data_IF_801764959449
#
_entry.id   IF_801764959449
#
_cell.length_a   1.000
_cell.length_b   1.000
_cell.length_c   1.000
_cell.angle_alpha   90.00
_cell.angle_beta   90.00
_cell.angle_gamma   90.00
#
_symmetry.space_group_name_H-M   'P 1'
#
loop_
_entity.id
_entity.type
_entity.pdbx_description
1 polymer ?
#
# COMPACT_ATOMS: atom_id res chain seq x y z
N UNK A 1 19.34 7.26 17.64
CA UNK A 1 19.53 6.39 16.72
C UNK A 1 21.04 7.11 15.62
N UNK A 2 21.62 6.32 15.30
CA UNK A 2 22.74 6.24 14.58
C UNK A 2 22.76 5.39 13.40
N UNK A 3 23.02 5.88 12.15
CA UNK A 3 22.89 5.17 11.09
C UNK A 3 24.72 4.55 11.07
N UNK A 4 25.07 3.55 10.51
CA UNK A 4 26.27 3.07 9.76
C UNK A 4 27.09 4.04 8.52
N UNK A 5 27.78 4.45 8.06
CA UNK A 5 28.43 5.21 7.17
C UNK A 5 27.83 4.90 5.88
N UNK A 6 28.16 3.47 5.64
CA UNK A 6 27.91 2.68 4.37
C UNK A 6 25.83 2.70 4.17
N UNK A 7 24.77 3.21 5.02
CA UNK A 7 23.52 3.65 5.74
C UNK A 7 23.14 1.62 5.66
N UNK A 8 23.58 0.74 5.72
CA UNK A 8 23.19 -0.57 5.24
C UNK A 8 22.31 -0.95 7.29
N UNK A 9 23.45 -0.33 8.49
CA UNK A 9 23.00 -0.86 9.73
C UNK A 9 22.39 0.50 10.32
N UNK A 10 22.01 0.10 11.34
CA UNK A 10 21.10 1.73 12.53
C UNK A 10 21.32 1.05 13.26
N UNK A 11 21.40 1.61 14.84
CA UNK A 11 21.94 1.21 16.17
C UNK A 11 21.02 1.97 16.75
N UNK A 12 19.61 1.68 17.63
CA UNK A 12 18.81 2.08 18.44
C UNK A 12 18.73 1.37 20.27
N UNK A 13 18.99 1.48 21.04
CA UNK A 13 18.87 1.64 22.12
C UNK A 13 17.49 2.12 22.58
N UNK A 14 16.72 1.65 23.50
CA UNK A 14 15.92 2.29 24.43
C UNK A 14 15.45 1.90 25.88
N UNK A 15 16.23 2.50 26.73
CA UNK A 15 16.06 2.06 28.19
C UNK A 15 14.70 2.68 29.09
N UNK A 16 13.80 3.16 28.47
CA UNK A 16 12.81 4.15 28.97
C UNK A 16 11.59 2.94 28.60
N UNK A 17 10.48 3.14 29.51
CA UNK A 17 8.79 2.49 29.50
C UNK A 17 8.40 3.98 28.55
N UNK A 18 7.67 3.38 27.45
CA UNK A 18 7.32 4.90 26.30
C UNK A 18 5.65 4.34 26.40
N UNK A 19 4.70 5.52 26.90
CA UNK A 19 3.42 6.13 26.25
C UNK A 19 3.30 5.32 25.28
N UNK A 20 2.08 4.89 24.57
CA UNK A 20 1.64 4.95 23.52
C UNK A 20 1.69 6.19 22.18
N UNK A 21 1.51 7.62 22.78
CA UNK A 21 2.37 8.26 21.75
C UNK A 21 3.16 8.59 22.02
N UNK A 22 4.19 7.75 22.79
CA UNK A 22 5.79 8.17 22.43
C UNK A 22 6.19 7.11 21.70
N UNK A 23 5.01 5.59 21.56
CA UNK A 23 5.78 4.95 20.68
C UNK A 23 5.26 5.11 19.11
N UNK A 24 4.12 6.09 19.62
CA UNK A 24 4.24 6.64 17.28
C UNK A 24 4.75 7.14 17.24
N UNK A 25 5.56 8.43 17.91
CA UNK A 25 6.44 9.55 17.20
C UNK A 25 7.44 8.72 17.12
N UNK A 26 8.39 7.29 18.07
CA UNK A 26 9.21 6.31 17.69
C UNK A 26 9.59 5.61 16.53
N UNK A 27 8.02 5.04 15.83
CA UNK A 27 7.81 4.79 15.06
C UNK A 27 8.12 5.44 13.64
N UNK A 28 7.44 6.50 13.89
CA UNK A 28 7.62 8.15 12.90
C UNK A 28 9.14 8.23 12.60
N UNK A 29 9.51 8.37 13.76
CA UNK A 29 11.06 8.60 13.61
C UNK A 29 12.50 7.45 12.58
N UNK A 30 11.65 6.15 13.38
CA UNK A 30 12.25 4.98 12.53
C UNK A 30 11.96 5.21 11.41
N UNK A 31 10.85 5.01 10.64
CA UNK A 31 10.34 5.13 9.38
C UNK A 31 11.25 5.98 8.67
N UNK A 32 11.78 7.14 8.92
CA UNK A 32 12.09 8.54 8.52
C UNK A 32 13.68 8.02 8.62
N UNK A 33 14.49 7.14 9.43
CA UNK A 33 15.33 6.43 9.77
C UNK A 33 15.58 5.88 8.12
N UNK A 34 14.54 4.52 8.30
CA UNK A 34 14.56 3.86 7.50
C UNK A 34 14.83 4.36 5.96
N UNK A 35 13.68 5.21 6.07
CA UNK A 35 13.85 5.92 4.71
C UNK A 35 15.18 6.40 3.79
N UNK A 36 16.05 6.39 4.72
CA UNK A 36 17.60 6.64 4.41
C UNK A 36 18.57 5.81 4.01
N UNK A 37 18.01 4.12 4.54
CA UNK A 37 18.77 2.71 4.51
C UNK A 37 18.78 2.46 3.29
N UNK A 38 19.80 1.76 2.78
CA UNK A 38 20.18 0.59 2.14
C UNK A 38 20.06 -0.81 2.59
N UNK A 39 19.06 -1.41 1.73
CA UNK A 39 18.77 -1.63 0.44
C UNK A 39 17.65 -0.50 0.58
N UNK A 40 17.14 0.21 -0.78
CA UNK A 40 15.60 0.82 -1.19
C UNK A 40 14.40 -0.23 -0.72
N UNK A 41 13.22 0.36 -0.16
CA UNK A 41 12.18 -0.89 -0.18
C UNK A 41 11.76 -1.68 -1.52
N UNK A 42 11.42 -2.60 -1.42
CA UNK A 42 11.02 -3.38 -2.60
C UNK A 42 10.47 -2.26 -3.42
N UNK A 43 10.10 -2.05 -4.80
CA UNK A 43 8.66 -1.70 -5.70
C UNK A 43 7.45 -2.72 -5.78
N UNK A 44 8.23 -4.47 -5.56
CA UNK A 44 6.90 -5.18 -5.45
C UNK A 44 6.67 -5.72 -3.95
N UNK A 45 5.27 -5.73 -3.75
CA UNK A 45 5.51 -6.60 -2.22
C UNK A 45 5.54 -7.84 -2.38
N UNK A 46 5.89 -8.11 -1.00
CA UNK A 46 6.59 -9.68 -1.07
C UNK A 46 5.25 -10.35 0.19
N UNK A 47 5.40 -11.47 -0.16
CA UNK A 47 3.96 -12.45 1.18
C UNK A 47 5.49 -12.88 2.18
N UNK A 48 4.97 -13.68 3.05
CA UNK A 48 6.01 -13.84 4.21
C UNK A 48 7.01 -14.89 3.99
N UNK A 49 6.76 -15.74 2.79
CA UNK A 49 7.78 -16.40 2.26
C UNK A 49 8.85 -15.53 1.69
N UNK A 50 9.20 -14.43 1.36
CA UNK A 50 9.39 -13.49 -0.18
C UNK A 50 9.52 -13.30 -0.92
N UNK A 51 8.60 -14.56 -1.61
CA UNK A 51 7.97 -14.21 -2.91
C UNK A 51 7.03 -13.57 -3.42
N UNK A 52 6.70 -12.95 -4.59
CA UNK A 52 6.84 -11.74 -4.88
C UNK A 52 4.32 -12.15 -4.89
N UNK A 53 3.59 -11.03 -4.58
CA UNK A 53 2.76 -11.07 -4.53
C UNK A 53 2.13 -11.03 -5.54
N UNK A 54 1.37 -12.00 -6.15
CA UNK A 54 0.63 -12.10 -7.75
C UNK A 54 -0.18 -10.33 -7.75
N UNK A 55 0.07 -9.04 -7.63
CA UNK A 55 -0.36 -7.85 -7.67
C UNK A 55 -1.20 -7.19 -9.08
N UNK A 56 -1.78 -6.69 -9.27
CA UNK A 56 -1.63 -5.70 -10.70
C UNK A 56 -0.75 -4.31 -10.44
N UNK A 57 0.97 -4.74 -10.69
CA UNK A 57 2.08 -3.60 -10.65
C UNK A 57 2.04 -2.47 -12.01
N UNK A 58 2.45 -1.05 -11.48
CA UNK A 58 2.74 -0.41 -12.15
C UNK A 58 4.57 -1.12 -12.57
N UNK A 59 5.12 0.42 -12.92
CA UNK A 59 6.65 0.65 -12.37
C UNK A 59 6.63 1.24 -11.44
N UNK A 60 7.47 0.88 -10.71
CA UNK A 60 7.74 1.43 -9.22
C UNK A 60 6.44 1.80 -8.35
N UNK A 61 5.55 1.01 -8.09
CA UNK A 61 4.16 1.56 -7.86
C UNK A 61 4.07 2.10 -6.42
N UNK A 62 3.37 2.91 -6.19
CA UNK A 62 3.22 3.75 -4.22
C UNK A 62 1.78 2.57 -4.07
N UNK A 63 1.13 2.19 -4.72
CA UNK A 63 -0.22 1.26 -4.43
C UNK A 63 0.34 0.12 -5.52
N UNK A 64 0.09 -1.03 -5.29
CA UNK A 64 -0.46 -2.45 -5.50
C UNK A 64 -2.11 -2.93 -5.19
N UNK A 65 -2.85 -3.51 -5.75
CA UNK A 65 -3.76 -4.37 -5.74
C UNK A 65 -3.37 -6.20 -6.06
N UNK A 66 -4.14 -6.51 -5.01
CA UNK A 66 -4.21 -8.28 -5.00
C UNK A 66 -5.75 -8.34 -4.63
N UNK A 67 -5.84 -9.26 -6.33
CA UNK A 67 -7.78 -9.58 -5.88
C UNK A 67 -7.05 -11.11 -6.60
N UNK A 68 -7.55 -12.06 -5.26
CA UNK A 68 -7.42 -13.61 -5.45
C UNK A 68 -8.38 -13.91 -6.48
N UNK A 69 -8.76 -14.58 -7.33
CA UNK A 69 -9.71 -15.05 -8.00
C UNK A 69 -10.94 -16.35 -7.06
N UNK A 70 -10.49 -16.58 -6.13
CA UNK A 70 -11.26 -17.34 -5.06
C UNK A 70 -11.48 -17.33 -3.45
N UNK A 71 -11.00 -15.49 -3.80
CA UNK A 71 -11.22 -15.37 -2.00
C UNK A 71 -12.01 -13.52 -2.36
N UNK A 72 -13.26 -13.34 -1.47
CA UNK A 72 -13.90 -12.16 -1.77
C UNK A 72 -13.35 -10.95 -1.21
N UNK A 73 -12.20 -11.06 -0.79
CA UNK A 73 -10.89 -10.02 -0.06
C UNK A 73 -10.22 -9.51 -1.48
N UNK A 74 -10.37 -8.17 -1.46
CA UNK A 74 -9.33 -7.21 -2.15
C UNK A 74 -8.27 -6.66 -0.94
N UNK A 75 -6.80 -7.40 -1.49
CA UNK A 75 -5.98 -6.67 -0.39
C UNK A 75 -5.62 -5.47 -1.19
N UNK A 76 -5.61 -4.54 -0.70
CA UNK A 76 -4.69 -3.06 -1.11
C UNK A 76 -3.24 -3.01 -0.29
N UNK A 77 -2.37 -2.81 -1.14
CA UNK A 77 -0.67 -2.28 -0.35
C UNK A 77 -0.56 -0.84 -0.99
N UNK A 78 -0.14 -0.65 0.11
CA UNK A 78 0.21 1.49 0.09
C UNK A 78 1.73 1.15 0.02
N UNK A 79 2.88 1.56 -0.25
CA UNK A 79 4.49 1.94 0.13
C UNK A 79 4.77 2.41 0.48
N UNK A 80 5.49 2.97 1.84
CA UNK A 80 6.41 3.85 2.09
C UNK A 80 7.71 3.95 2.07
N UNK A 81 8.25 4.54 1.97
CA UNK A 81 10.02 4.73 2.22
C UNK A 81 10.13 4.43 3.41
N UNK A 82 9.72 4.66 4.39
CA UNK A 82 10.07 4.38 5.75
C UNK A 82 9.37 3.09 5.91
N UNK A 83 8.20 3.09 5.90
CA UNK A 83 7.90 1.60 6.82
C UNK A 83 7.41 0.16 5.89
N UNK A 84 8.07 0.80 4.34
CA UNK A 84 7.92 -0.49 3.44
C UNK A 84 6.65 -0.94 2.79
N UNK A 85 5.76 -2.04 2.93
CA UNK A 85 4.41 -2.44 2.68
C UNK A 85 3.73 -2.86 3.32
N UNK A 86 2.94 -1.74 3.43
CA UNK A 86 1.27 -2.22 4.07
C UNK A 86 0.38 -2.36 3.46
N UNK A 87 -0.06 -3.90 4.14
CA UNK A 87 -1.47 -4.62 3.65
C UNK A 87 -2.86 -4.22 4.43
N UNK A 88 -3.69 -3.78 3.55
CA UNK A 88 -4.98 -3.90 3.99
C UNK A 88 -5.78 -4.79 3.43
N UNK A 89 -6.54 -5.90 3.93
CA UNK A 89 -7.30 -6.74 3.67
C UNK A 89 -8.63 -5.81 3.87
N UNK A 90 -9.16 -5.56 2.49
CA UNK A 90 -10.68 -4.82 2.90
C UNK A 90 -11.89 -5.72 2.65
N UNK A 91 -12.61 -5.56 3.90
CA UNK A 91 -13.81 -6.38 4.15
C UNK A 91 -14.75 -6.29 3.20
N UNK A 92 -15.64 -7.27 2.65
CA UNK A 92 -16.38 -7.07 1.63
C UNK A 92 -17.43 -5.78 1.50
N UNK A 93 -17.90 -5.34 2.81
CA UNK A 93 -18.74 -4.36 2.35
C UNK A 93 -18.09 -3.01 2.46
N UNK A 94 -16.79 -3.01 3.05
CA UNK A 94 -15.97 -2.05 2.92
C UNK A 94 -16.07 -1.87 1.29
N UNK A 95 -15.51 -2.66 0.40
CA UNK A 95 -15.43 -2.52 -0.72
C UNK A 95 -16.38 -2.15 -1.58
N UNK A 96 -17.63 -2.94 -1.44
CA UNK A 96 -19.02 -2.21 -1.81
C UNK A 96 -19.10 -0.61 -1.60
N UNK A 97 -18.73 -0.39 -0.29
CA UNK A 97 -18.92 1.05 -0.29
C UNK A 97 -18.27 2.22 -0.89
N UNK A 98 -16.52 1.63 -1.24
CA UNK A 98 -15.70 2.33 -2.01
C UNK A 98 -16.07 2.39 -3.12
N UNK A 99 -16.44 1.33 -3.68
CA UNK A 99 -17.00 1.35 -4.83
C UNK A 99 -17.97 1.96 -5.16
N UNK A 100 -19.69 2.27 -4.64
CA UNK A 100 -20.84 3.14 -4.53
C UNK A 100 -19.84 4.76 -4.76
N UNK A 101 -19.09 4.85 -3.33
CA UNK A 101 -18.40 6.28 -3.18
C UNK A 101 -17.87 6.51 -4.74
N UNK A 102 -17.03 5.89 -5.20
CA UNK A 102 -16.42 6.52 -6.39
C UNK A 102 -17.67 6.51 -7.50
N UNK A 103 -18.60 5.42 -8.01
CA UNK A 103 -18.97 5.70 -8.94
C UNK A 103 -20.37 7.10 -8.90
N UNK A 104 -20.38 7.32 -7.38
CA UNK A 104 -21.26 8.60 -7.26
C UNK A 104 -20.96 9.91 -7.72
N UNK A 105 -19.36 9.97 -7.89
CA UNK A 105 -18.40 11.05 -8.48
C UNK A 105 -17.97 10.92 -9.43
N UNK A 106 -18.18 10.02 -10.43
CA UNK A 106 -17.91 9.95 -11.50
C UNK A 106 -18.86 10.84 -12.35
N UNK A 107 -18.68 11.48 -13.33
CA UNK A 107 -19.51 12.48 -13.99
C UNK A 107 -20.31 11.66 -14.84
N UNK A 108 -22.15 12.19 -14.16
CA UNK A 108 -22.93 11.49 -15.35
C UNK A 108 -22.60 11.62 -16.76
N UNK A 109 -22.14 10.60 -17.86
CA UNK A 109 -22.50 11.02 -18.25
C UNK A 109 -23.42 11.03 -19.31
N UNK A 110 -23.44 12.24 -20.10
CA UNK A 110 -24.60 11.98 -21.13
C UNK A 110 -25.18 11.06 -21.49
N UNK A 111 -26.45 10.41 -21.67
CA UNK A 111 -26.54 9.21 -22.47
C UNK A 111 -26.22 9.70 -23.90
N UNK A 112 -25.32 8.84 -24.12
CA UNK A 112 -24.27 8.49 -25.56
C UNK A 112 -25.98 8.27 -26.35
N UNK A 113 -26.32 9.83 -27.42
CA UNK A 113 -27.57 9.32 -28.41
C UNK A 113 -26.86 8.10 -29.05
N UNK A 114 -26.74 6.82 -28.77
CA UNK A 114 -26.69 5.49 -29.52
C UNK A 114 -27.64 6.38 -30.58
N UNK A 115 -26.87 6.68 -32.07
CA UNK A 115 -27.33 5.67 -33.00
C UNK A 115 -27.63 4.23 -33.17
N UNK A 116 -28.48 3.78 -33.16
CA UNK A 116 -28.70 2.28 -33.38
C UNK A 116 -27.70 1.49 -34.69
N UNK A 117 -26.80 0.48 -34.15
CA UNK A 117 -25.67 -0.34 -34.99
C UNK A 117 -26.70 -0.88 -35.85
N UNK A 118 -26.81 -0.49 -37.07
CA UNK A 118 -27.09 -1.79 -38.44
C UNK A 118 -26.94 -2.75 -38.11
N UNK A 119 -27.50 -3.76 -38.00
CA UNK A 119 -26.65 -5.20 -38.03
C UNK A 119 -26.67 -5.38 -40.01
N UNK A 120 -25.75 -6.20 -39.95
CA UNK A 120 -25.68 -6.34 -41.21
C UNK A 120 -24.90 -7.87 -41.31
#
# INVERSE_FOLDING_TARGET
MQLSDDRTQATLAINKTLTAPEIENLIRELAMLRSQMTPEVTPAPQDSSGSGVPVMSQDNPALAIQYPLEDAHVTVYLRSIGLGWTAWRLHPDTQRALAEFFNSRLPKSAPAKGKPIPFR
#
